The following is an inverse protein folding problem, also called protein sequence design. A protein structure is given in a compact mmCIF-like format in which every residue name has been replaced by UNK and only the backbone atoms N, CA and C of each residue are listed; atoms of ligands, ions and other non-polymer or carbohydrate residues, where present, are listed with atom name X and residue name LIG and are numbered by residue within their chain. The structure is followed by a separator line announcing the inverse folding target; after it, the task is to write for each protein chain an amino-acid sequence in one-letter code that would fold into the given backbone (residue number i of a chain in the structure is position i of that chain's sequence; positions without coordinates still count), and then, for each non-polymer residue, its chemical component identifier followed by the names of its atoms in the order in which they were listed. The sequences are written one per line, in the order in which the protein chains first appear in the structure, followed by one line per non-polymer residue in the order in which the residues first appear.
data_IF_506716125819
#
_entry.id   IF_506716125819
#
_cell.length_a   1.000
_cell.length_b   1.000
_cell.length_c   1.000
_cell.angle_alpha   90.00
_cell.angle_beta   90.00
_cell.angle_gamma   90.00
#
_symmetry.space_group_name_H-M   'P 1'
#
loop_
_entity.id
_entity.type
_entity.pdbx_description
1 polymer ?
#
# COMPACT_ATOMS: atom_id res chain seq x y z
N UNK A 1 14.03 -5.11 15.80
CA UNK A 1 14.33 -4.86 14.08
C UNK A 1 14.73 -3.23 13.80
N UNK A 2 14.96 -2.49 12.93
CA UNK A 2 15.16 -1.18 12.58
C UNK A 2 13.58 -1.13 12.17
N UNK A 3 13.66 0.52 12.76
CA UNK A 3 12.17 0.54 12.32
C UNK A 3 12.46 1.52 11.08
N UNK A 4 11.82 1.22 10.00
CA UNK A 4 11.47 2.36 8.90
C UNK A 4 9.87 3.38 8.57
N UNK A 5 10.38 4.58 8.33
CA UNK A 5 9.63 5.47 8.16
C UNK A 5 9.26 5.40 6.43
N UNK A 6 8.35 6.02 6.39
CA UNK A 6 7.71 6.59 4.76
C UNK A 6 6.14 7.62 4.55
N UNK A 7 6.88 8.18 3.51
CA UNK A 7 5.34 9.28 3.60
C UNK A 7 4.93 9.02 1.81
N UNK A 8 3.18 10.00 2.02
CA UNK A 8 2.59 9.33 1.03
C UNK A 8 3.17 10.55 -0.26
N UNK A 9 3.31 10.62 -1.31
CA UNK A 9 3.72 11.65 -1.94
C UNK A 9 2.38 12.14 -2.99
N UNK A 10 2.72 13.57 -2.95
CA UNK A 10 1.44 14.26 -3.65
C UNK A 10 0.83 14.03 -5.30
N UNK A 11 0.21 12.84 -5.31
CA UNK A 11 0.31 12.33 -6.56
C UNK A 11 -1.17 12.45 -6.75
N UNK A 12 -2.10 13.42 -6.27
CA UNK A 12 -3.27 13.33 -6.18
C UNK A 12 -3.89 15.18 -5.17
N UNK A 13 -5.14 15.51 -5.88
CA UNK A 13 -5.28 16.61 -5.76
C UNK A 13 -4.32 17.62 -6.23
N UNK A 14 -4.83 19.07 -5.97
CA UNK A 14 -4.06 20.43 -6.40
C UNK A 14 -2.88 20.17 -5.71
N UNK A 15 -1.98 19.58 -4.82
CA UNK A 15 -0.90 19.57 -4.90
C UNK A 15 0.17 18.45 -6.04
N UNK A 16 -0.65 17.83 -7.01
CA UNK A 16 -0.44 16.99 -7.74
C UNK A 16 0.20 17.51 -8.51
N UNK A 17 1.85 17.34 -9.05
CA UNK A 17 2.73 18.23 -10.20
C UNK A 17 3.93 17.47 -10.29
N UNK A 18 4.55 17.43 -11.73
CA UNK A 18 6.04 16.90 -11.79
C UNK A 18 6.83 16.95 -10.16
N UNK A 19 6.88 18.41 -11.01
CA UNK A 19 7.62 19.17 -9.61
C UNK A 19 7.96 18.89 -8.07
N UNK A 20 6.41 19.24 -7.24
CA UNK A 20 5.81 18.56 -6.58
C UNK A 20 6.23 17.01 -5.86
N UNK A 21 5.76 16.12 -6.88
CA UNK A 21 6.22 14.59 -6.73
C UNK A 21 8.14 14.29 -6.75
N UNK A 22 8.69 15.15 -7.60
CA UNK A 22 10.20 15.53 -7.52
C UNK A 22 10.72 15.54 -6.14
N UNK A 23 10.41 16.78 -6.26
CA UNK A 23 10.81 17.68 -4.99
C UNK A 23 10.62 16.94 -2.92
N UNK A 24 9.33 16.44 -3.06
CA UNK A 24 8.70 15.74 -2.33
C UNK A 24 9.47 14.39 -1.70
N UNK A 25 9.99 13.92 -2.98
CA UNK A 25 10.44 12.35 -2.79
C UNK A 25 11.93 12.61 -2.62
N UNK A 26 12.55 13.76 -3.31
CA UNK A 26 13.82 13.47 -2.85
C UNK A 26 14.50 14.53 -1.54
N UNK A 27 13.11 15.19 -1.02
CA UNK A 27 13.59 15.69 0.30
C UNK A 27 13.41 14.61 1.45
N UNK A 28 12.16 13.89 1.54
CA UNK A 28 12.35 12.56 1.80
C UNK A 28 14.04 11.75 2.17
N UNK A 29 13.97 11.70 0.46
CA UNK A 29 15.39 10.83 0.57
C UNK A 29 16.40 11.15 1.47
N UNK A 30 16.71 12.43 1.31
CA UNK A 30 17.08 13.60 2.02
C UNK A 30 17.51 13.44 3.45
N UNK A 31 16.25 13.65 3.95
CA UNK A 31 15.61 13.40 5.60
C UNK A 31 15.88 12.31 5.72
N UNK A 32 16.27 10.85 5.45
CA UNK A 32 16.38 9.37 5.63
C UNK A 32 14.99 8.89 5.64
N UNK A 33 13.76 9.23 5.01
CA UNK A 33 13.09 8.45 5.08
C UNK A 33 13.01 7.00 4.28
N UNK A 34 12.52 6.31 4.57
CA UNK A 34 12.92 4.60 3.99
C UNK A 34 12.15 4.10 2.54
N UNK A 35 11.13 5.05 2.93
CA UNK A 35 10.25 4.41 1.33
C UNK A 35 9.17 5.97 1.36
N UNK A 36 8.86 5.84 -0.23
CA UNK A 36 7.58 6.95 -0.53
C UNK A 36 6.49 6.17 -1.04
N UNK A 37 4.89 6.86 -1.02
CA UNK A 37 4.13 5.87 -1.53
C UNK A 37 3.17 6.31 -2.70
N UNK A 38 2.63 6.02 -3.17
CA UNK A 38 1.15 6.39 -4.21
C UNK A 38 0.00 5.53 -4.02
N UNK A 39 -1.02 6.32 -3.83
CA UNK A 39 -1.94 5.36 -4.19
C UNK A 39 -2.77 5.83 -5.53
N UNK A 40 -3.71 4.38 -5.71
CA UNK A 40 -4.54 4.22 -6.83
C UNK A 40 -5.85 4.52 -7.07
N UNK A 41 -6.08 5.35 -8.10
CA UNK A 41 -7.61 5.55 -8.79
C UNK A 41 -6.96 5.64 -10.34
N UNK A 42 -8.03 5.11 -11.34
CA UNK A 42 -7.86 5.61 -12.92
C UNK A 42 -8.58 6.41 -13.00
N UNK A 43 -9.75 6.36 -13.04
CA UNK A 43 -11.00 6.97 -12.91
C UNK A 43 -12.12 7.37 -12.02
N UNK A 44 -12.40 8.32 -11.63
CA UNK A 44 -12.93 9.42 -10.67
C UNK A 44 -14.85 9.34 -11.10
N UNK A 45 -15.74 8.38 -10.58
CA UNK A 45 -16.87 8.65 -11.35
C UNK A 45 -17.28 9.83 -10.54
N UNK A 46 -18.28 10.62 -10.92
CA UNK A 46 -18.79 11.96 -10.53
C UNK A 46 -19.69 11.62 -9.38
N UNK A 47 -20.80 10.45 -9.61
CA UNK A 47 -21.48 9.69 -8.38
C UNK A 47 -21.07 8.71 -8.03
N UNK A 48 -20.68 8.65 -7.01
CA UNK A 48 -20.14 7.16 -6.09
C UNK A 48 -21.15 6.94 -4.71
N UNK A 49 -21.87 5.61 -4.75
CA UNK A 49 -22.79 5.03 -4.16
C UNK A 49 -21.85 4.19 -3.17
N UNK A 50 -21.19 3.68 -3.44
CA UNK A 50 -20.26 2.46 -2.85
C UNK A 50 -19.33 3.21 -1.59
N UNK A 51 -19.42 2.63 -0.04
CA UNK A 51 -19.07 2.47 1.04
C UNK A 51 -18.00 2.95 0.89
N UNK A 52 -17.16 4.26 1.26
CA UNK A 52 -15.77 4.28 1.42
C UNK A 52 -15.35 4.34 2.89
N UNK A 53 -13.70 3.34 3.06
CA UNK A 53 -13.87 2.38 4.46
C UNK A 53 -13.12 3.10 5.09
N UNK A 54 -12.86 4.32 4.73
CA UNK A 54 -12.21 5.09 5.70
C UNK A 54 -11.84 6.29 5.95
N UNK A 55 -13.80 6.60 5.74
CA UNK A 55 -14.80 7.61 6.51
C UNK A 55 -15.66 7.64 7.31
N UNK A 56 -15.79 8.13 8.35
CA UNK A 56 -17.16 7.77 9.51
C UNK A 56 -18.59 7.94 8.83
N UNK A 57 -18.82 8.57 7.65
CA UNK A 57 -20.16 8.85 7.19
C UNK A 57 -20.11 7.87 5.69
N UNK A 58 -19.10 7.63 5.54
CA UNK A 58 -18.78 6.85 4.25
C UNK A 58 -18.36 7.27 2.87
N UNK A 59 -18.12 8.30 3.11
CA UNK A 59 -17.82 9.29 1.92
C UNK A 59 -16.83 9.64 1.41
N UNK A 60 -16.36 9.48 0.10
CA UNK A 60 -14.65 9.75 -0.44
C UNK A 60 -15.05 10.96 -0.57
N UNK A 61 -13.86 11.64 -0.32
CA UNK A 61 -13.35 13.04 -0.69
C UNK A 61 -12.76 13.65 -1.58
N UNK A 62 -12.75 12.35 -2.76
CA UNK A 62 -12.60 12.33 -3.63
C UNK A 62 -13.03 13.28 -5.05
N UNK A 63 -12.27 14.20 -5.56
CA UNK A 63 -12.93 15.31 -6.54
C UNK A 63 -12.06 14.76 -8.32
N UNK A 64 -13.70 14.34 -9.13
CA UNK A 64 -14.02 14.02 -10.29
C UNK A 64 -12.52 15.03 -11.24
N UNK A 65 -12.44 16.23 -10.60
CA UNK A 65 -11.83 17.06 -11.57
C UNK A 65 -10.17 17.46 -11.02
N UNK A 66 -9.89 16.40 -10.37
CA UNK A 66 -8.63 16.83 -9.64
C UNK A 66 -7.59 15.85 -10.44
N UNK A 67 -6.31 16.07 -10.14
CA UNK A 67 -5.16 15.41 -10.99
C UNK A 67 -5.72 13.72 -9.66
N UNK A 68 -5.21 12.89 -10.68
CA UNK A 68 -5.03 11.49 -10.31
C UNK A 68 -3.79 10.66 -10.95
N UNK A 69 -2.61 11.15 -10.71
CA UNK A 69 -1.68 9.92 -11.43
C UNK A 69 -1.71 8.55 -11.36
N UNK A 70 -1.24 8.06 -12.38
CA UNK A 70 -1.10 6.20 -12.46
C UNK A 70 -0.08 5.79 -11.22
N UNK A 71 -0.34 5.19 -10.63
CA UNK A 71 0.46 4.79 -9.64
C UNK A 71 1.96 4.21 -10.23
N UNK A 72 1.78 3.43 -10.91
CA UNK A 72 3.26 2.70 -11.98
C UNK A 72 4.24 3.70 -12.47
N UNK A 73 3.46 4.86 -13.38
CA UNK A 73 3.89 5.93 -14.19
C UNK A 73 4.66 6.59 -13.18
N UNK A 74 3.76 7.24 -12.18
CA UNK A 74 3.96 8.14 -11.06
C UNK A 74 5.90 7.50 -10.34
N UNK A 75 5.76 6.34 -10.01
CA UNK A 75 6.59 5.65 -8.98
C UNK A 75 7.82 5.31 -10.44
N UNK A 76 7.93 4.97 -11.74
CA UNK A 76 8.72 4.96 -12.72
C UNK A 76 9.58 6.44 -12.66
N UNK A 77 8.74 7.62 -12.94
CA UNK A 77 9.01 8.71 -12.52
C UNK A 77 10.05 8.90 -11.72
N UNK A 78 9.60 8.91 -10.34
CA UNK A 78 10.16 9.12 -9.10
C UNK A 78 11.69 8.24 -9.00
N UNK A 79 11.81 6.96 -9.70
CA UNK A 79 12.89 6.24 -10.14
C UNK A 79 13.68 6.53 -10.16
N UNK A 80 13.80 7.85 -11.66
CA UNK A 80 15.02 8.30 -12.05
C UNK A 80 15.61 9.39 -11.67
N UNK A 81 14.75 9.85 -10.87
CA UNK A 81 15.34 11.09 -9.77
C UNK A 81 15.60 10.45 -8.21
N UNK A 82 15.66 9.81 -7.93
CA UNK A 82 16.03 9.83 -6.20
C UNK A 82 17.34 8.06 -6.78
N UNK A 83 17.41 7.95 -5.59
CA UNK A 83 18.65 6.45 -5.78
C UNK A 83 18.43 5.63 -4.53
N UNK A 84 18.07 5.99 -3.09
CA UNK A 84 18.26 4.82 -1.97
C UNK A 84 16.42 4.55 -1.89
N UNK A 85 15.72 5.41 -1.51
CA UNK A 85 14.32 5.49 -1.19
C UNK A 85 13.61 4.46 -1.92
N UNK A 86 12.88 3.84 -1.31
CA UNK A 86 11.84 2.41 -1.76
C UNK A 86 11.04 3.17 -2.29
N UNK A 87 9.96 2.53 -3.40
CA UNK A 87 9.13 2.91 -4.01
C UNK A 87 7.63 2.00 -3.75
N UNK A 88 7.44 2.41 -2.96
CA UNK A 88 5.50 1.89 -2.53
C UNK A 88 4.37 2.66 -2.98
N UNK A 89 3.25 1.41 -3.54
CA UNK A 89 1.84 1.39 -4.11
C UNK A 89 0.99 1.69 -2.52
N UNK A 90 0.64 2.16 -1.97
CA UNK A 90 -0.31 2.53 -1.00
C UNK A 90 -1.98 2.69 -1.35
N UNK A 91 -2.67 1.77 -1.80
CA UNK A 91 -2.22 0.55 -2.41
C UNK A 91 -2.41 0.60 -3.95
N UNK A 92 -2.23 -0.63 -4.63
CA UNK A 92 -2.27 -0.62 -6.17
C UNK A 92 -3.61 -1.48 -6.20
N UNK A 93 -4.52 -1.28 -6.70
CA UNK A 93 -5.71 -2.14 -6.78
C UNK A 93 -5.46 -2.84 -8.31
N UNK A 94 -5.50 -4.42 -7.34
CA UNK A 94 -4.47 -5.52 -8.00
C UNK A 94 -6.15 -6.34 -9.41
N UNK A 95 -6.60 -5.68 -9.25
CA UNK A 95 -8.30 -6.15 -10.45
C UNK A 95 -8.16 -5.52 -11.37
N UNK A 96 -7.60 -4.09 -11.73
CA UNK A 96 -7.73 -2.98 -12.40
C UNK A 96 -6.91 -3.62 -13.48
N UNK A 97 -6.15 -3.89 -13.01
CA UNK A 97 -5.26 -3.82 -14.36
C UNK A 97 -4.75 -5.58 -14.97
N UNK A 98 -5.06 -5.88 -16.54
CA UNK A 98 -4.24 -6.89 -16.91
C UNK A 98 -2.92 -7.23 -15.92
N UNK A 99 -3.27 -8.31 -15.07
CA UNK A 99 -1.69 -9.34 -14.31
C UNK A 99 -0.69 -9.52 -14.72
N UNK A 100 -0.71 -9.70 -15.98
CA UNK A 100 0.85 -10.19 -16.81
C UNK A 100 1.65 -8.57 -17.45
N UNK A 101 0.82 -7.52 -17.84
CA UNK A 101 1.13 -6.13 -18.26
C UNK A 101 1.94 -5.64 -17.02
N UNK A 102 1.17 -5.57 -15.55
CA UNK A 102 1.34 -5.21 -14.11
C UNK A 102 2.58 -5.71 -13.82
N UNK A 103 2.91 -7.20 -13.72
CA UNK A 103 3.70 -8.24 -13.15
C UNK A 103 5.29 -7.44 -14.35
N UNK A 104 4.90 -6.92 -15.28
CA UNK A 104 6.14 -6.63 -16.34
C UNK A 104 6.47 -5.14 -15.98
N UNK A 105 5.45 -3.73 -15.73
CA UNK A 105 5.78 -3.21 -15.37
C UNK A 105 6.47 -2.53 -14.23
N UNK A 106 6.07 -3.72 -13.06
CA UNK A 106 6.60 -4.18 -11.52
C UNK A 106 8.18 -4.51 -11.86
N UNK A 107 8.31 -5.50 -12.55
CA UNK A 107 9.66 -6.39 -12.28
C UNK A 107 10.68 -5.34 -13.48
N UNK A 108 10.31 -4.26 -14.59
CA UNK A 108 10.71 -3.34 -14.88
C UNK A 108 11.49 -2.28 -14.07
N UNK A 109 10.60 -1.92 -13.78
CA UNK A 109 10.29 -0.96 -12.90
C UNK A 109 11.74 -1.38 -11.36
N UNK A 110 11.68 -2.45 -10.65
CA UNK A 110 12.03 -3.09 -10.09
C UNK A 110 13.71 -3.11 -10.14
N UNK A 111 14.23 -3.73 -11.51
CA UNK A 111 15.38 -3.18 -12.32
C UNK A 111 15.61 -1.79 -12.15
N UNK A 112 14.97 -1.48 -13.04
CA UNK A 112 15.65 0.03 -13.39
C UNK A 112 15.50 1.22 -12.08
N UNK A 113 15.14 0.61 -10.77
CA UNK A 113 15.25 1.45 -9.76
C UNK A 113 16.72 0.50 -8.86
N UNK A 114 16.88 -0.51 -9.23
CA UNK A 114 18.20 -1.50 -8.53
C UNK A 114 17.46 -2.35 -7.33
N UNK A 115 16.81 -2.65 -7.41
CA UNK A 115 15.63 -3.31 -6.19
C UNK A 115 14.69 -2.67 -4.99
N UNK A 116 14.47 -1.40 -5.53
CA UNK A 116 13.63 -0.38 -4.53
C UNK A 116 12.07 -0.65 -4.75
N UNK A 117 11.37 -1.64 -5.19
CA UNK A 117 10.29 -1.66 -5.17
C UNK A 117 9.44 -2.04 -3.94
N UNK A 118 8.06 -2.00 -3.40
CA UNK A 118 7.37 -2.60 -2.85
C UNK A 118 6.01 -2.79 -3.67
N UNK A 119 5.46 -3.65 -3.69
CA UNK A 119 4.22 -3.79 -3.97
C UNK A 119 3.03 -3.88 -2.80
N UNK A 120 2.44 -2.69 -2.43
CA UNK A 120 1.49 -2.56 -1.78
C UNK A 120 0.09 -2.63 -2.54
N UNK A 121 -0.67 -4.19 -2.25
CA UNK A 121 -1.80 -4.87 -3.04
C UNK A 121 -3.52 -4.53 -1.95
N UNK A 122 -3.70 -3.72 -2.83
CA UNK A 122 -5.32 -3.83 -2.67
C UNK A 122 -6.16 -4.57 -3.39
N UNK A 123 -7.55 -4.51 -3.12
CA UNK A 123 -8.88 -4.64 -4.07
C UNK A 123 -9.42 -4.30 -4.62
N UNK A 124 -9.67 -2.93 -3.66
CA UNK A 124 -10.66 -1.83 -4.37
C UNK A 124 -11.88 -1.92 -3.55
N UNK A 125 -12.64 -0.87 -3.56
CA UNK A 125 -13.53 -0.39 -2.99
C UNK A 125 -14.96 0.39 -4.16
N UNK A 126 -14.50 0.72 -4.57
CA UNK A 126 -15.59 1.69 -5.21
C UNK A 126 -16.00 0.80 -6.70
N UNK A 127 -17.19 0.43 -6.47
CA UNK A 127 -17.89 -0.53 -7.71
C UNK A 127 -17.98 0.26 -8.97
N UNK A 128 -17.78 1.61 -9.11
CA UNK A 128 -18.29 2.66 -10.01
C UNK A 128 -17.15 2.62 -11.23
N UNK A 129 -16.19 2.75 -10.01
CA UNK A 129 -14.77 2.91 -10.52
C UNK A 129 -14.67 1.55 -11.66
N UNK A 130 -14.68 0.53 -10.93
CA UNK A 130 -14.97 -1.04 -11.75
C UNK A 130 -15.70 -1.02 -13.02
N UNK A 131 -16.72 -0.61 -12.44
CA UNK A 131 -17.81 -0.27 -14.04
C UNK A 131 -17.37 0.72 -15.24
N UNK A 132 -16.88 1.88 -14.58
CA UNK A 132 -15.99 3.05 -15.73
C UNK A 132 -15.25 2.54 -16.74
N UNK A 133 -14.58 1.12 -15.83
CA UNK A 133 -13.23 0.47 -16.37
C UNK A 133 -13.58 -0.64 -17.50
N UNK A 134 -15.05 -0.91 -17.45
CA UNK A 134 -15.53 -1.69 -18.20
C UNK A 134 -15.18 -3.61 -17.25
N UNK A 135 -15.00 -3.36 -16.07
CA UNK A 135 -14.75 -4.71 -14.91
C UNK A 135 -16.00 -5.28 -14.29
N UNK A 136 -16.36 -6.26 -15.05
CA UNK A 136 -17.50 -7.03 -14.26
C UNK A 136 -16.73 -7.71 -13.02
N UNK A 137 -16.11 -7.75 -12.42
CA UNK A 137 -15.12 -8.75 -11.32
C UNK A 137 -15.04 -8.04 -10.10
N UNK A 138 -16.21 -6.77 -9.78
CA UNK A 138 -16.00 -5.94 -8.58
C UNK A 138 -16.44 -6.77 -7.59
N UNK A 139 -17.56 -8.06 -7.70
CA UNK A 139 -18.06 -8.67 -6.47
C UNK A 139 -16.96 -9.93 -6.37
N UNK A 140 -15.85 -10.38 -7.20
CA UNK A 140 -15.15 -11.36 -7.22
C UNK A 140 -13.44 -10.65 -6.83
N UNK A 141 -13.32 -9.44 -6.99
CA UNK A 141 -12.27 -8.67 -6.66
C UNK A 141 -11.18 -9.26 -5.92
N UNK A 142 -11.47 -10.05 -4.35
CA UNK A 142 -10.64 -10.23 -3.84
C UNK A 142 -10.22 -12.01 -4.27
N UNK A 143 -10.93 -12.70 -4.46
CA UNK A 143 -10.25 -14.06 -5.37
C UNK A 143 -9.74 -13.66 -6.59
N UNK A 144 -9.96 -12.77 -7.61
CA UNK A 144 -9.24 -11.63 -8.63
C UNK A 144 -7.73 -11.77 -8.06
N UNK A 145 -7.81 -10.66 -6.90
CA UNK A 145 -6.45 -10.48 -6.50
C UNK A 145 -5.40 -11.25 -5.59
N UNK A 146 -6.17 -12.28 -5.33
CA UNK A 146 -5.29 -13.82 -5.06
C UNK A 146 -4.80 -14.61 -5.77
N UNK A 147 -5.69 -14.66 -6.89
CA UNK A 147 -5.22 -15.41 -8.03
C UNK A 147 -3.84 -14.87 -8.56
N UNK A 148 -3.77 -13.48 -8.97
CA UNK A 148 -2.75 -12.41 -9.99
C UNK A 148 -1.97 -12.48 -8.68
N UNK A 149 -2.01 -12.80 -6.90
CA UNK A 149 -0.78 -12.03 -6.08
C UNK A 149 0.04 -13.46 -6.77
N UNK A 150 -0.62 -14.62 -7.19
CA UNK A 150 -0.13 -15.81 -7.23
C UNK A 150 0.50 -16.25 -8.54
N UNK A 151 0.10 -15.22 -9.70
CA UNK A 151 0.67 -15.27 -10.90
C UNK A 151 1.44 -14.72 -10.87
N UNK A 152 1.76 -13.28 -10.61
CA UNK A 152 2.96 -12.86 -10.17
C UNK A 152 4.16 -12.97 -9.73
N UNK A 153 4.18 -13.77 -8.32
CA UNK A 153 5.03 -14.95 -7.99
C UNK A 153 5.59 -16.05 -9.04
N UNK A 154 4.70 -16.19 -9.91
CA UNK A 154 4.96 -17.43 -10.83
C UNK A 154 5.64 -16.84 -11.80
N UNK A 155 5.35 -15.54 -11.93
CA UNK A 155 5.98 -15.03 -13.58
C UNK A 155 7.77 -14.08 -13.03
N UNK A 156 7.53 -14.00 -11.75
CA UNK A 156 8.61 -13.21 -11.60
C UNK A 156 10.07 -14.10 -10.74
N UNK A 157 9.31 -15.53 -10.42
CA UNK A 157 10.27 -16.40 -9.71
C UNK A 157 10.53 -17.81 -10.97
N UNK A 158 9.84 -18.21 -11.65
CA UNK A 158 9.62 -19.32 -12.71
C UNK A 158 10.72 -18.73 -13.98
N UNK A 159 11.72 -19.60 -14.09
CA UNK A 159 11.88 -19.52 -15.75
C UNK A 159 11.43 -19.75 -16.82
N UNK A 160 10.31 -20.86 -16.70
CA UNK A 160 9.21 -20.81 -17.24
C UNK A 160 8.22 -21.38 -16.60
N UNK A 161 7.05 -19.73 -16.81
CA UNK A 161 6.05 -19.73 -16.19
C UNK A 161 4.71 -19.84 -16.86
N UNK A 162 4.36 -21.44 -16.20
CA UNK A 162 2.96 -21.56 -16.74
C UNK A 162 1.41 -21.83 -15.26
N UNK A 163 0.81 -20.95 -15.77
CA UNK A 163 0.01 -20.78 -14.71
C UNK A 163 -1.54 -21.26 -15.07
N UNK A 164 -2.46 -21.65 -14.00
CA UNK A 164 -3.97 -22.07 -14.99
C UNK A 164 -4.92 -21.94 -13.03
N UNK A 165 -5.45 -20.07 -13.50
CA UNK A 165 -5.83 -19.87 -12.80
C UNK A 165 -7.59 -19.76 -13.60
N UNK A 166 -8.57 -19.10 -12.50
CA UNK A 166 -9.80 -19.26 -13.11
C UNK A 166 -9.88 -17.72 -14.32
N UNK A 167 -9.34 -16.78 -13.76
CA UNK A 167 -9.21 -15.22 -14.32
C UNK A 167 -8.39 -15.31 -15.36
N UNK A 168 -7.07 -16.37 -15.06
CA UNK A 168 -6.07 -16.16 -15.92
C UNK A 168 -5.27 -17.15 -15.96
N UNK A 169 -4.85 -17.39 -17.61
CA UNK A 169 -4.31 -18.89 -17.92
C UNK A 169 -2.75 -18.03 -18.68
N UNK A 170 -1.86 -18.85 -18.53
CA UNK A 170 -0.52 -18.69 -19.21
C UNK A 170 0.09 -19.74 -19.62
N UNK A 171 0.64 -20.46 -20.29
CA UNK A 171 1.55 -21.32 -20.84
C UNK A 171 2.37 -20.97 -21.82
N UNK A 172 4.28 -21.93 -21.08
CA UNK A 172 4.69 -21.57 -22.66
C UNK A 172 5.60 -20.30 -22.74
N UNK A 173 5.55 -19.53 -21.76
CA UNK A 173 5.85 -18.26 -22.00
C UNK A 173 6.77 -17.58 -21.30
N UNK A 174 7.95 -16.82 -21.83
CA UNK A 174 9.41 -15.86 -21.35
C UNK A 174 8.46 -14.73 -20.36
N UNK A 175 9.00 -14.71 -19.69
CA UNK A 175 8.71 -13.64 -19.31
C UNK A 175 10.20 -12.84 -18.47
N UNK A 176 10.95 -11.48 -18.84
CA UNK A 176 12.14 -10.89 -18.81
C UNK A 176 11.62 -9.71 -18.91
N UNK A 177 12.49 -9.12 -18.20
CA UNK A 177 13.40 -9.21 -16.89
C UNK A 177 12.35 -9.80 -16.02
N UNK A 178 13.48 -10.47 -14.96
CA UNK A 178 13.02 -10.88 -13.96
C UNK A 178 13.43 -9.79 -12.64
N UNK A 179 12.40 -9.64 -11.62
CA UNK A 179 12.81 -8.47 -10.53
C UNK A 179 14.18 -8.77 -10.25
N UNK A 180 15.24 -7.76 -9.68
CA UNK A 180 16.14 -7.95 -9.19
C UNK A 180 16.45 -8.83 -7.16
N UNK A 181 15.43 -7.83 -7.47
CA UNK A 181 14.64 -8.42 -5.55
C UNK A 181 14.59 -10.20 -5.60
N UNK A 182 14.80 -10.84 -4.98
CA UNK A 182 14.96 -12.15 -4.73
C UNK A 182 14.08 -12.88 -3.07
N UNK A 183 13.30 -13.25 -3.62
CA UNK A 183 12.30 -14.30 -4.84
C UNK A 183 11.90 -13.33 -5.59
N UNK A 184 11.37 -12.00 -4.90
CA UNK A 184 10.33 -10.69 -5.44
C UNK A 184 10.13 -9.89 -4.97
N UNK A 185 10.31 -8.73 -5.63
CA UNK A 185 9.42 -7.61 -4.46
C UNK A 185 8.81 -7.96 -4.12
N UNK A 186 8.66 -7.45 -2.54
CA UNK A 186 8.10 -7.84 -1.40
C UNK A 186 6.44 -7.02 -1.81
N UNK A 187 5.70 -8.23 -1.28
CA UNK A 187 3.97 -7.86 -1.31
C UNK A 187 3.51 -7.60 -0.06
N UNK A 188 3.26 -6.45 0.17
CA UNK A 188 2.74 -5.63 1.62
C UNK A 188 1.02 -5.51 0.76
N UNK A 189 0.16 -6.54 2.06
CA UNK A 189 -1.16 -6.64 1.42
C UNK A 189 -1.87 -5.14 2.30
N UNK A 190 -3.11 -4.40 2.01
CA UNK A 190 -3.50 -3.51 2.27
C UNK A 190 -4.73 -3.91 3.20
N UNK A 191 -4.97 -3.51 4.40
CA UNK A 191 -6.64 -3.16 4.74
C UNK A 191 -6.55 -3.87 5.80
N UNK A 192 -7.72 -4.12 6.67
CA UNK A 192 -7.63 -4.70 7.95
C UNK A 192 -8.88 -5.41 8.18
N UNK A 193 -9.57 -6.17 7.32
CA UNK A 193 -10.61 -6.94 7.60
C UNK A 193 -10.29 -8.10 7.99
N UNK A 194 -11.23 -9.21 7.67
CA UNK A 194 -10.68 -10.49 7.54
C UNK A 194 -10.23 -10.96 6.69
N UNK A 195 -10.77 -10.69 5.65
CA UNK A 195 -10.38 -11.26 4.40
C UNK A 195 -8.58 -10.54 4.23
N UNK A 196 -8.62 -9.38 4.63
CA UNK A 196 -7.13 -8.55 4.18
C UNK A 196 -6.10 -9.69 4.91
N UNK A 197 -6.79 -9.70 5.90
CA UNK A 197 -5.59 -10.51 6.99
C UNK A 197 -5.43 -12.17 6.72
N UNK A 198 -6.15 -12.46 6.36
CA UNK A 198 -6.25 -13.95 5.65
C UNK A 198 -5.05 -13.63 4.22
N UNK A 199 -5.53 -13.11 3.69
CA UNK A 199 -4.65 -12.59 2.36
C UNK A 199 -3.24 -12.34 2.51
N UNK A 200 -2.75 -11.34 3.84
CA UNK A 200 -1.96 -11.46 4.17
C UNK A 200 -0.90 -12.50 4.17
N UNK A 201 -1.90 -13.23 5.53
CA UNK A 201 -1.22 -14.47 6.00
C UNK A 201 -0.55 -15.01 4.92
N UNK A 202 -1.17 -15.54 3.63
CA UNK A 202 -1.06 -16.91 2.27
C UNK A 202 -0.30 -16.28 1.84
N UNK A 203 -0.54 -14.63 1.78
CA UNK A 203 0.23 -14.37 -0.01
C UNK A 203 1.26 -13.29 0.39
N UNK A 204 1.07 -12.43 1.58
CA UNK A 204 1.77 -11.56 2.05
C UNK A 204 3.26 -11.56 2.79
N UNK A 205 4.17 -10.74 2.11
CA UNK A 205 5.71 -10.47 3.05
C UNK A 205 5.34 -9.23 3.67
N UNK A 206 4.26 -8.54 3.53
CA UNK A 206 4.01 -7.81 4.84
C UNK A 206 2.37 -7.25 4.96
N UNK A 207 2.10 -6.84 6.02
CA UNK A 207 0.46 -6.26 6.27
C UNK A 207 0.36 -4.96 6.66
N UNK A 208 -0.34 -4.07 5.80
CA UNK A 208 -0.47 -2.46 5.84
C UNK A 208 -1.36 -1.46 6.15
N UNK A 209 -2.18 -1.81 7.25
CA UNK A 209 -3.65 -1.43 7.40
C UNK A 209 -3.32 0.40 8.02
N UNK A 210 -4.33 0.77 7.56
CA UNK A 210 -4.59 2.28 7.77
C UNK A 210 -5.14 2.45 9.30
N UNK A 211 -4.85 2.70 10.08
CA UNK A 211 -5.87 3.16 11.35
C UNK A 211 -5.84 4.46 11.65
N UNK A 212 -6.34 4.89 12.89
CA UNK A 212 -6.73 5.73 13.07
C UNK A 212 -7.53 7.45 12.38
N UNK A 213 -8.39 6.16 11.74
CA UNK A 213 -9.38 6.80 10.69
C UNK A 213 -10.70 6.16 10.80
N UNK A 214 -11.65 6.98 11.79
CA UNK A 214 -12.94 6.00 11.78
C UNK A 214 -13.35 5.74 10.50
N UNK A 215 -14.31 4.60 9.88
CA UNK A 215 -14.15 3.52 11.51
C UNK A 215 -13.23 2.77 11.96
N UNK A 216 -12.02 2.83 10.48
CA UNK A 216 -11.04 2.38 11.11
C UNK A 216 -10.03 2.79 11.90
N UNK A 217 -10.68 2.37 13.49
CA UNK A 217 -9.51 3.07 14.40
C UNK A 217 -8.05 2.50 14.62
N UNK A 218 -8.12 1.22 14.93
CA UNK A 218 -6.90 0.11 15.12
C UNK A 218 -6.17 0.77 15.83
N UNK A 219 -6.87 0.75 17.19
CA UNK A 219 -5.72 1.74 18.40
C UNK A 219 -5.09 0.63 19.00
N UNK A 220 -4.00 0.37 19.79
CA UNK A 220 -3.16 -0.46 19.80
C UNK A 220 -3.66 -1.67 20.41
N UNK A 221 -4.83 -1.70 21.01
CA UNK A 221 -5.30 -3.08 21.78
C UNK A 221 -5.99 -3.96 20.52
N UNK A 222 -6.82 -3.35 19.92
CA UNK A 222 -7.32 -3.89 18.85
C UNK A 222 -6.77 -4.09 17.62
N UNK A 223 -5.27 -3.15 17.22
CA UNK A 223 -4.33 -4.38 16.41
C UNK A 223 -3.74 -5.30 17.03
N UNK A 224 -3.51 -5.14 17.69
CA UNK A 224 -2.48 -6.43 19.02
C UNK A 224 -3.68 -7.70 18.46
N UNK A 225 -4.92 -7.15 18.75
CA UNK A 225 -6.16 -8.64 18.53
C UNK A 225 -5.50 -9.04 16.95
N UNK A 226 -5.47 -7.85 16.29
CA UNK A 226 -5.62 -8.16 14.74
C UNK A 226 -4.26 -8.89 14.20
N UNK A 227 -3.56 -8.38 14.63
CA UNK A 227 -1.52 -8.97 15.02
C UNK A 227 -1.57 -10.59 14.91
N UNK A 228 -2.22 -10.56 16.56
CA UNK A 228 -2.09 -12.22 16.87
C UNK A 228 -3.34 -13.52 16.27
N UNK A 229 -4.05 -12.46 15.47
CA UNK A 229 -5.13 -13.57 14.66
C UNK A 229 -3.75 -13.60 13.05
N UNK A 230 -2.98 -12.96 12.41
CA UNK A 230 -2.41 -12.70 11.68
C UNK A 230 -1.62 -13.70 11.56
N UNK A 231 -0.85 -14.23 12.93
CA UNK A 231 -0.02 -14.65 13.05
C UNK A 231 -0.29 -16.03 13.07
N UNK A 232 -1.68 -16.14 13.84
CA UNK A 232 -2.15 -17.82 13.73
C UNK A 232 -2.45 -18.15 12.05
N UNK A 233 -3.30 -17.01 11.19
CA UNK A 233 -3.33 -17.77 10.06
C UNK A 233 -1.76 -17.73 8.98
N UNK A 234 -1.40 -17.38 9.96
CA UNK A 234 0.47 -17.33 8.95
C UNK A 234 0.81 -18.82 9.12
N UNK A 235 0.78 -18.89 10.53
CA UNK A 235 1.37 -20.93 11.11
C UNK A 235 0.15 -21.76 10.16
N UNK A 236 -1.04 -21.52 10.13
CA UNK A 236 -1.96 -22.11 9.95
C UNK A 236 -1.73 -22.52 8.19
N UNK A 237 -1.35 -21.27 7.21
CA UNK A 237 -1.01 -21.20 6.04
C UNK A 237 0.68 -21.76 5.71
N UNK A 238 1.31 -22.73 6.72
CA UNK A 238 2.47 -23.24 6.61
C UNK A 238 3.72 -22.29 6.40
N UNK A 239 3.24 -20.94 6.80
CA UNK A 239 5.03 -19.96 6.89
C UNK A 239 4.97 -19.83 8.22
N UNK A 240 6.52 -19.31 8.43
CA UNK A 240 7.05 -18.94 9.66
C UNK A 240 6.08 -17.47 10.32
N UNK A 241 5.87 -18.03 11.83
CA UNK A 241 4.63 -16.78 12.44
C UNK A 241 5.29 -15.38 12.32
N UNK A 242 6.23 -15.25 12.05
CA UNK A 242 7.03 -13.54 11.93
C UNK A 242 7.11 -13.62 10.51
N UNK A 243 6.49 -14.33 9.50
CA UNK A 243 7.25 -14.23 7.76
C UNK A 243 6.41 -13.05 6.92
N UNK A 244 5.37 -12.41 7.96
CA UNK A 244 4.75 -11.03 7.49
C UNK A 244 5.13 -10.21 8.25
N UNK A 245 5.43 -8.86 7.79
CA UNK A 245 6.23 -7.75 8.68
C UNK A 245 4.94 -6.80 8.87
N UNK A 246 4.92 -6.03 9.74
CA UNK A 246 4.23 -5.06 10.41
C UNK A 246 4.61 -3.90 9.74
N UNK A 247 3.21 -3.17 9.26
CA UNK A 247 3.02 -1.87 8.81
C UNK A 247 2.25 -1.41 9.27
N UNK A 248 2.10 0.40 10.04
CA UNK A 248 1.01 0.79 10.26
C UNK A 248 1.16 2.38 9.41
N UNK A 249 0.05 2.61 8.89
CA UNK A 249 0.00 3.74 8.06
C UNK A 249 -1.21 4.80 8.84
N UNK A 250 -0.99 5.88 9.15
CA UNK A 250 -1.75 7.14 9.51
C UNK A 250 -1.08 8.51 9.52
N UNK A 251 -2.04 9.22 9.66
CA UNK A 251 -1.75 10.81 9.85
C UNK A 251 -0.88 10.88 11.13
N UNK A 252 -0.51 11.96 10.71
CA UNK A 252 0.44 12.89 12.19
C UNK A 252 0.03 14.63 11.92
N UNK A 253 -0.61 14.91 12.99
CA UNK A 253 -0.87 16.71 13.04
C UNK A 253 -0.08 16.62 14.38
N UNK A 254 1.10 17.92 13.80
CA UNK A 254 1.73 18.73 14.98
C UNK A 254 0.95 20.26 15.13
N UNK A 255 0.38 19.89 16.54
CA UNK A 255 0.02 21.29 17.70
C UNK A 255 0.49 21.20 18.79
N UNK A 256 0.29 22.30 19.20
CA UNK A 256 0.56 22.15 21.13
C UNK A 256 -0.62 21.48 21.91
N UNK A 257 -1.20 20.58 21.10
CA UNK A 257 -2.77 19.85 22.50
C UNK A 257 -2.03 19.29 22.89
N UNK A 258 -2.42 19.54 24.47
CA UNK A 258 -1.48 18.74 25.48
C UNK A 258 -2.88 17.99 26.96
N UNK A 259 -2.67 17.45 27.58
CA UNK A 259 -3.64 16.76 28.30
C UNK A 259 -4.64 15.12 28.22
N UNK A 260 -5.37 14.80 28.98
CA UNK A 260 -5.96 13.50 28.78
C UNK A 260 -6.77 13.38 27.29
N UNK A 261 -6.75 14.67 27.09
CA UNK A 261 -8.13 14.36 25.58
C UNK A 261 -7.65 14.45 24.56
N UNK A 262 -6.21 14.38 24.15
CA UNK A 262 -5.36 14.57 23.30
C UNK A 262 -5.88 12.97 22.34
N UNK A 263 -5.76 13.25 21.16
CA UNK A 263 -5.95 12.50 20.08
C UNK A 263 -4.88 11.15 20.03
N UNK A 264 -4.53 10.16 19.42
CA UNK A 264 -3.21 9.89 19.14
C UNK A 264 -2.96 9.82 17.86
N UNK A 265 -1.34 10.62 17.64
CA UNK A 265 -0.52 10.99 16.57
C UNK A 265 -0.88 12.52 16.60
N UNK A 266 -1.75 13.14 17.70
CA UNK A 266 -1.49 14.73 17.44
C UNK A 266 -0.96 15.06 18.68
N UNK A 267 -0.27 16.75 18.73
CA UNK A 267 0.44 16.86 19.41
C UNK A 267 2.07 17.07 19.04
N UNK A 268 2.96 17.64 19.99
CA UNK A 268 4.50 17.79 20.01
C UNK A 268 5.16 16.42 19.68
N UNK A 269 6.46 16.59 19.26
CA UNK A 269 7.26 15.14 18.43
C UNK A 269 7.10 14.22 19.36
N UNK A 270 7.70 14.55 20.64
CA UNK A 270 8.13 13.41 21.96
C UNK A 270 6.51 13.08 22.28
N UNK A 271 4.89 13.82 21.93
CA UNK A 271 4.22 12.62 22.56
C UNK A 271 4.11 11.80 21.36
N UNK A 272 3.89 12.20 19.93
CA UNK A 272 3.70 11.56 18.98
C UNK A 272 4.82 10.50 18.80
N UNK A 273 5.70 10.48 19.04
CA UNK A 273 6.84 9.53 19.47
C UNK A 273 6.70 8.56 20.51
N UNK A 274 5.63 8.82 21.40
CA UNK A 274 5.35 7.92 22.30
C UNK A 274 4.19 7.46 22.09
N UNK A 275 3.32 7.64 21.00
CA UNK A 275 2.39 7.09 20.67
C UNK A 275 2.58 5.83 19.76
N UNK A 276 3.88 6.58 18.44
CA UNK A 276 4.73 5.23 17.39
C UNK A 276 4.92 4.19 18.12
N UNK A 277 5.69 4.00 19.84
CA UNK A 277 6.55 3.55 20.43
C UNK A 277 5.47 2.63 21.17
N UNK A 278 4.06 2.89 21.56
CA UNK A 278 3.14 1.67 21.69
C UNK A 278 2.48 0.80 20.61
N UNK A 279 2.85 0.56 18.99
CA UNK A 279 2.43 0.38 18.03
C UNK A 279 3.91 -0.26 17.84
N UNK A 280 5.32 0.18 18.13
CA UNK A 280 6.12 -0.61 17.79
C UNK A 280 6.08 -1.85 18.90
N UNK A 281 5.74 -1.69 20.26
CA UNK A 281 6.00 -2.88 21.12
C UNK A 281 4.97 -3.82 20.88
N UNK A 282 4.31 -3.69 20.03
CA UNK A 282 3.23 -4.90 19.64
C UNK A 282 3.80 -5.45 17.50
N UNK A 283 5.01 -4.95 17.69
CA UNK A 283 6.03 -5.43 16.67
C UNK A 283 5.66 -4.65 14.89
N UNK A 284 4.91 -3.65 15.40
CA UNK A 284 5.35 -2.79 14.06
C UNK A 284 6.30 -2.33 13.69
N UNK A 285 6.76 -2.45 12.55
CA UNK A 285 8.43 -1.72 12.60
C UNK A 285 8.08 -1.37 10.88
N UNK A 286 7.22 -1.03 10.60
CA UNK A 286 7.02 0.48 9.04
C UNK A 286 6.09 1.01 9.76
N UNK A 287 6.29 2.49 9.85
CA UNK A 287 5.53 3.57 9.95
C UNK A 287 5.17 3.92 8.06
N UNK A 288 3.93 4.20 7.96
CA UNK A 288 3.61 4.98 6.91
C UNK A 288 2.77 6.69 7.22
N UNK A 289 3.60 7.59 7.41
CA UNK A 289 3.27 9.04 8.23
C UNK A 289 2.66 9.89 6.61
N UNK A 290 1.39 10.37 6.84
CA UNK A 290 1.16 11.10 6.49
C UNK A 290 1.15 12.31 7.26
N UNK A 291 1.71 13.31 6.66
CA UNK A 291 1.78 14.82 7.58
C UNK A 291 0.87 15.38 7.14
N UNK A 292 -0.05 16.03 8.03
CA UNK A 292 -1.53 16.95 7.78
C UNK A 292 -1.35 18.03 8.75
N UNK A 293 -2.07 19.60 8.13
CA UNK A 293 -2.06 20.69 8.88
C UNK A 293 -1.56 21.94 7.79
N UNK A 294 -2.11 22.83 8.44
CA UNK A 294 -2.08 23.76 7.49
C UNK A 294 -0.32 24.58 7.31
N UNK A 295 0.63 23.79 7.98
CA UNK A 295 1.80 24.33 7.98
C UNK A 295 3.29 23.56 7.54
N UNK A 296 2.75 23.19 6.03
CA UNK A 296 3.89 22.44 5.49
C UNK A 296 4.33 23.70 5.11
N UNK A 297 5.81 23.99 5.61
CA UNK A 297 6.67 25.16 5.47
C UNK A 297 7.07 25.22 3.48
#
# INVERSE_FOLDING_TARGET
MAITFGTSLPSRGEMAGPEQLRSVAQRAEDLGYDHVWVSDHIVLPKKVDSFYPYAADGVATFRPNEPYYEPLAALNFIAGCTQRIRLGTHVLIIPYRNPVLTAKILSTLDVLSGGRVILGAGVGWMEEEFQAMGLDTYKERGAVTDEYLQLYKELWTKENPSFQGKYYQISDSGFEPKPVQKPHPPIWIGGHTGPAIRRAAKYGDGWMPIGLRPPAILDPEELGGKIARLRKLTVEAGRPEDAVSLTFSTGVFFDDSSGSSREMMHGRPEQIAADLRQYQDLGVSNFIIGLQGSTVP
#
